data_IF_482717843080
#
_entry.id   IF_482717843080
#
_cell.length_a   1.000
_cell.length_b   1.000
_cell.length_c   1.000
_cell.angle_alpha   90.00
_cell.angle_beta   90.00
_cell.angle_gamma   90.00
#
_symmetry.space_group_name_H-M   'P 1'
#
loop_
_entity.id
_entity.type
_entity.pdbx_description
1 polymer ?
#
# COMPACT_ATOMS: atom_id res chain seq x y z
N UNK A 1 1.14 1.21 -10.01
CA UNK A 1 -0.21 2.05 -10.03
C UNK A 1 -0.76 2.28 -8.58
N UNK A 2 -0.60 3.59 -8.52
CA UNK A 2 -1.50 3.99 -7.15
C UNK A 2 -3.16 4.74 -7.62
N UNK A 3 -4.04 3.80 -6.32
CA UNK A 3 -5.32 4.18 -6.74
C UNK A 3 -5.72 4.61 -4.69
N UNK A 4 -6.22 6.01 -5.07
CA UNK A 4 -6.85 6.46 -3.82
C UNK A 4 -8.40 5.82 -3.57
N UNK A 5 -8.94 5.71 -2.23
CA UNK A 5 -9.92 5.35 -1.84
C UNK A 5 -10.72 6.23 -1.08
N UNK A 6 -11.73 7.37 -1.84
CA UNK A 6 -12.36 8.47 -0.77
C UNK A 6 -13.62 7.92 -0.02
N UNK A 7 -14.12 8.44 0.58
CA UNK A 7 -15.38 7.92 1.52
C UNK A 7 -16.62 8.94 0.52
N UNK A 8 -17.86 8.58 0.07
CA UNK A 8 -18.32 9.41 -0.59
C UNK A 8 -19.87 8.56 -0.67
N UNK A 9 -20.83 9.19 -0.08
CA UNK A 9 -22.24 8.71 0.21
C UNK A 9 -22.06 7.12 1.72
N UNK A 10 -20.77 7.03 2.07
CA UNK A 10 -20.84 5.97 2.70
C UNK A 10 -19.52 4.63 2.24
N UNK A 11 -19.65 4.99 1.22
CA UNK A 11 -18.95 3.63 0.09
C UNK A 11 -17.65 4.62 0.17
N UNK A 12 -16.51 3.52 -0.22
CA UNK A 12 -15.25 4.14 -1.08
C UNK A 12 -15.51 3.26 -1.54
N UNK A 13 -14.87 4.85 -2.42
CA UNK A 13 -14.97 5.07 -4.55
C UNK A 13 -13.65 5.42 -4.46
N UNK A 14 -12.59 4.27 -5.81
CA UNK A 14 -12.07 4.30 -6.18
C UNK A 14 -11.67 5.46 -7.11
N UNK A 15 -10.60 6.27 -7.03
CA UNK A 15 -9.66 7.14 -8.23
C UNK A 15 -8.40 6.59 -8.10
N UNK A 16 -7.87 6.41 -9.92
CA UNK A 16 -6.63 6.50 -10.05
C UNK A 16 -5.82 7.75 -9.72
N UNK A 17 -4.56 8.02 -9.33
CA UNK A 17 -4.47 8.82 -8.86
C UNK A 17 -2.83 9.15 -10.33
N UNK A 18 -3.01 9.97 -10.76
CA UNK A 18 -1.99 10.27 -11.70
C UNK A 18 -0.98 10.34 -11.47
N UNK A 19 0.37 9.99 -12.77
CA UNK A 19 1.88 10.46 -12.35
C UNK A 19 2.08 11.60 -11.34
N UNK A 20 1.52 12.51 -12.21
CA UNK A 20 2.24 13.93 -11.72
C UNK A 20 1.03 14.19 -10.76
N UNK A 21 -0.28 13.75 -10.60
CA UNK A 21 -1.17 14.32 -10.02
C UNK A 21 -0.93 14.46 -7.76
N UNK A 22 -1.92 14.74 -7.75
CA UNK A 22 -1.85 14.82 -5.92
C UNK A 22 -2.93 13.40 -5.25
N UNK A 23 -2.16 13.17 -4.07
CA UNK A 23 -3.26 11.92 -3.32
C UNK A 23 -3.91 12.94 -2.82
N UNK A 24 -5.45 12.52 -3.05
CA UNK A 24 -6.31 13.20 -2.63
C UNK A 24 -6.13 13.22 -0.63
N UNK A 25 -6.54 14.73 -0.31
CA UNK A 25 -6.04 15.05 1.14
C UNK A 25 -7.70 14.30 2.11
N UNK A 26 -8.62 13.62 1.27
CA UNK A 26 -9.68 13.03 2.15
C UNK A 26 -9.76 11.53 1.89
N UNK A 27 -8.77 10.78 1.01
CA UNK A 27 -8.26 9.48 0.72
C UNK A 27 -8.16 8.32 1.94
N UNK A 28 -8.90 7.74 2.23
CA UNK A 28 -8.61 6.53 3.54
C UNK A 28 -7.96 5.86 3.12
N UNK A 29 -7.52 5.20 2.01
CA UNK A 29 -6.95 4.08 1.83
C UNK A 29 -6.05 4.27 0.50
N UNK A 30 -5.17 4.48 0.14
CA UNK A 30 -4.12 4.21 -0.91
C UNK A 30 -3.66 2.80 -0.98
N UNK A 31 -3.81 2.34 -2.23
CA UNK A 31 -3.25 1.02 -3.10
C UNK A 31 -2.10 1.09 -3.75
N UNK A 32 -1.16 0.49 -3.67
CA UNK A 32 0.22 0.83 -4.48
C UNK A 32 -0.16 -0.82 -5.06
N UNK A 33 -0.37 -1.21 -6.19
CA UNK A 33 -0.25 -2.34 -6.80
C UNK A 33 1.37 -2.25 -7.96
N UNK A 34 1.75 -3.06 -7.47
CA UNK A 34 3.42 -3.01 -8.17
C UNK A 34 3.72 -1.56 -8.88
N UNK A 35 4.08 -0.54 -7.94
CA UNK A 35 4.60 1.00 -8.16
C UNK A 35 5.78 0.94 -9.00
N UNK A 36 5.57 2.27 -9.31
CA UNK A 36 7.06 2.26 -10.00
C UNK A 36 7.47 3.52 -9.15
N UNK A 37 8.80 3.46 -8.89
CA UNK A 37 9.22 3.87 -8.12
C UNK A 37 9.13 5.81 -7.44
N UNK A 38 8.53 6.31 -8.67
CA UNK A 38 7.83 7.54 -8.40
C UNK A 38 6.93 7.57 -7.38
N UNK A 39 5.67 6.72 -7.48
CA UNK A 39 4.81 6.49 -6.61
C UNK A 39 5.11 6.12 -5.07
N UNK A 40 6.22 5.75 -4.26
CA UNK A 40 6.38 5.80 -3.26
C UNK A 40 6.76 6.86 -3.12
N UNK A 41 7.36 7.94 -3.67
CA UNK A 41 7.64 8.94 -3.37
C UNK A 41 6.34 9.89 -3.14
N UNK A 42 5.81 9.50 -4.27
CA UNK A 42 4.29 10.31 -4.23
C UNK A 42 3.65 10.04 -2.54
N UNK A 43 3.86 8.93 -2.10
CA UNK A 43 2.85 8.39 -1.22
C UNK A 43 3.48 9.00 0.16
N UNK A 44 4.63 9.11 0.48
CA UNK A 44 5.26 9.26 1.59
C UNK A 44 5.63 10.59 1.86
N UNK A 45 5.27 11.72 0.62
CA UNK A 45 4.98 12.83 1.12
C UNK A 45 3.75 13.34 1.15
N UNK A 46 2.37 12.76 0.90
CA UNK A 46 1.54 12.31 1.15
C UNK A 46 0.92 11.73 3.02
N UNK A 47 1.47 10.69 3.30
CA UNK A 47 1.56 10.51 4.14
C UNK A 47 1.97 10.45 5.76
N UNK A 48 3.16 11.42 4.99
CA UNK A 48 4.64 11.43 6.23
C UNK A 48 5.45 10.18 6.26
N UNK A 49 5.27 9.27 6.14
CA UNK A 49 5.61 8.24 6.69
C UNK A 49 6.35 7.55 5.35
N UNK A 50 7.20 6.65 5.61
CA UNK A 50 8.13 5.71 4.73
C UNK A 50 7.51 4.33 4.18
N UNK A 51 7.63 4.31 2.92
CA UNK A 51 6.57 2.93 2.74
C UNK A 51 7.77 1.53 2.87
N UNK A 52 7.69 0.57 3.23
CA UNK A 52 8.68 -0.40 3.57
C UNK A 52 8.99 -0.93 1.98
N UNK A 53 10.60 -0.87 1.87
CA UNK A 53 10.81 -1.65 0.30
C UNK A 53 10.44 -2.79 0.37
N UNK A 54 10.47 -3.94 -0.40
CA UNK A 54 10.25 -5.11 -0.83
C UNK A 54 11.12 -6.09 -0.02
N UNK A 55 12.35 -5.65 -0.06
CA UNK A 55 13.26 -6.61 0.53
C UNK A 55 13.11 -6.31 1.68
N UNK A 56 12.85 -4.85 2.68
CA UNK A 56 12.80 -5.10 4.05
C UNK A 56 11.41 -5.60 4.47
N UNK A 57 10.36 -6.10 3.63
CA UNK A 57 9.18 -6.83 3.54
C UNK A 57 9.23 -8.63 3.03
N UNK A 58 10.24 -8.98 3.14
CA UNK A 58 10.55 -10.28 2.77
C UNK A 58 11.13 -11.16 4.18
N UNK A 59 11.72 -9.81 5.22
CA UNK A 59 12.36 -10.41 6.75
C UNK A 59 10.79 -10.96 7.42
N UNK A 60 11.23 -12.10 7.57
CA UNK A 60 10.79 -13.22 8.94
C UNK A 60 10.15 -12.98 9.87
N UNK A 61 11.22 -12.17 11.03
CA UNK A 61 11.48 -12.07 11.67
C UNK A 61 10.02 -11.19 12.31
N UNK A 62 9.20 -11.89 13.36
CA UNK A 62 8.19 -11.04 13.71
C UNK A 62 7.77 -9.61 14.11
N UNK A 63 9.40 -9.52 14.26
CA UNK A 63 9.36 -7.81 14.58
C UNK A 63 9.86 -6.86 13.54
N UNK A 64 10.22 -7.32 12.40
CA UNK A 64 9.72 -6.68 11.14
C UNK A 64 8.98 -7.22 9.91
N UNK A 65 7.71 -7.33 10.52
CA UNK A 65 6.14 -8.03 10.47
C UNK A 65 5.11 -6.76 10.94
N UNK A 66 5.20 -6.93 12.25
CA UNK A 66 4.09 -5.78 12.97
C UNK A 66 5.00 -4.93 13.52
N UNK A 67 4.83 -3.91 13.66
CA UNK A 67 5.76 -3.17 14.27
C UNK A 67 5.24 -1.82 14.28
N UNK A 68 6.06 -0.22 15.03
CA UNK A 68 5.42 1.27 15.31
C UNK A 68 6.52 1.39 14.87
N UNK A 69 6.40 2.42 13.61
CA UNK A 69 7.72 3.76 13.79
C UNK A 69 7.37 4.89 12.76
N UNK A 70 8.04 5.61 13.04
CA UNK A 70 7.59 6.91 12.79
C UNK A 70 6.21 7.79 12.68
N UNK A 71 5.49 7.08 13.47
CA UNK A 71 4.09 7.38 13.92
C UNK A 71 3.21 6.20 13.49
N UNK A 72 3.33 5.19 12.61
CA UNK A 72 2.50 4.38 11.96
C UNK A 72 2.57 3.11 12.28
N UNK A 73 2.10 2.46 12.23
CA UNK A 73 1.77 1.03 12.45
C UNK A 73 1.71 0.50 10.97
N UNK A 74 3.25 -0.92 11.06
CA UNK A 74 3.32 -1.59 9.64
C UNK A 74 2.70 -2.96 10.08
N UNK A 75 2.24 -3.31 8.86
CA UNK A 75 1.91 -5.18 9.23
C UNK A 75 2.17 -5.92 7.57
N UNK A 76 3.13 -6.79 7.47
CA UNK A 76 3.74 -7.21 6.51
C UNK A 76 2.86 -8.77 6.60
N UNK A 77 1.57 -9.22 5.82
CA UNK A 77 0.93 -10.32 5.57
C UNK A 77 1.36 -11.26 4.51
N UNK A 78 1.40 -12.61 4.56
CA UNK A 78 1.05 -13.66 3.46
C UNK A 78 0.08 -13.60 3.13
N UNK A 79 -0.22 -13.65 1.80
CA UNK A 79 -1.34 -14.09 0.99
C UNK A 79 -1.26 -15.32 0.45
N UNK A 80 -2.38 -15.97 0.48
CA UNK A 80 -2.46 -17.05 -0.88
C UNK A 80 -3.01 -16.62 -1.95
N UNK A 81 -2.50 -16.73 -3.34
CA UNK A 81 -2.80 -16.70 -4.16
C UNK A 81 -3.14 -17.57 -5.33
N UNK A 82 -4.29 -17.53 -6.16
CA UNK A 82 -4.61 -19.19 -6.65
C UNK A 82 -5.28 -19.93 -6.26
N UNK A 83 -5.79 -19.86 -4.72
CA UNK A 83 -6.35 -21.24 -4.24
C UNK A 83 -6.91 -21.62 -4.87
N UNK A 84 -7.65 -20.94 -5.92
CA UNK A 84 -8.96 -22.25 -6.88
C UNK A 84 -8.24 -22.88 -7.96
N UNK A 85 -7.16 -22.70 -8.21
CA UNK A 85 -6.22 -23.07 -9.26
C UNK A 85 -5.04 -24.75 -9.13
N UNK A 86 -5.09 -25.67 -10.02
CA UNK A 86 -4.37 -27.10 -9.23
C UNK A 86 -3.08 -26.20 -9.10
N UNK A 87 -2.59 -25.34 -9.55
CA UNK A 87 -1.03 -24.60 -9.17
C UNK A 87 -0.89 -23.83 -8.97
N UNK A 88 -1.02 -23.12 -7.09
CA UNK A 88 -1.37 -21.82 -7.21
C UNK A 88 0.14 -21.01 -7.20
N UNK A 89 0.42 -20.19 -7.59
CA UNK A 89 0.99 -19.07 -7.95
C UNK A 89 0.72 -17.40 -8.04
N UNK A 90 1.78 -16.73 -7.98
CA UNK A 90 1.53 -15.59 -7.60
C UNK A 90 2.09 -14.15 -9.13
#
# INVERSE_FOLDING_TARGET
MLVAYCLVDGALKAQTVPHDGEVPTDALWLDLVSPADHEDEQIERAVGVEIPTREEMRQIEPSSRLYVEGGAAYMTLSILCGADTEAPSV
#
